data_IF_658238885219
#
_entry.id   IF_658238885219
#
_cell.length_a   1.000
_cell.length_b   1.000
_cell.length_c   1.000
_cell.angle_alpha   90.00
_cell.angle_beta   90.00
_cell.angle_gamma   90.00
#
_symmetry.space_group_name_H-M   'P 1'
#
loop_
_entity.id
_entity.type
_entity.pdbx_description
1 polymer ?
#
# COMPACT_ATOMS: atom_id res chain seq x y z
N UNK A 1 19.31 7.29 -12.29
CA UNK A 1 17.99 6.81 -12.68
C UNK A 1 17.21 8.08 -12.06
N UNK A 2 16.51 8.62 -13.49
CA UNK A 2 16.12 9.89 -13.42
C UNK A 2 14.48 9.51 -13.08
N UNK A 3 14.03 9.99 -11.87
CA UNK A 3 12.92 9.95 -11.52
C UNK A 3 12.09 11.15 -11.82
N UNK A 4 11.04 10.74 -12.69
CA UNK A 4 10.51 12.29 -12.87
C UNK A 4 9.96 12.76 -12.21
N UNK A 5 10.00 13.91 -11.59
CA UNK A 5 9.53 15.09 -11.47
C UNK A 5 8.14 15.56 -11.38
N UNK A 6 7.32 15.07 -10.40
CA UNK A 6 6.12 15.46 -10.90
C UNK A 6 5.94 17.13 -10.97
N UNK A 7 5.27 17.85 -11.49
CA UNK A 7 4.98 19.05 -11.61
C UNK A 7 4.18 19.23 -10.58
N UNK A 8 4.13 20.16 -9.70
CA UNK A 8 3.29 20.87 -8.62
C UNK A 8 1.86 21.10 -8.97
N UNK A 9 1.28 20.70 -10.33
CA UNK A 9 0.44 21.08 -10.86
C UNK A 9 -0.61 19.64 -10.75
N UNK A 10 0.59 18.37 -10.81
CA UNK A 10 0.33 17.03 -11.36
C UNK A 10 -0.08 16.53 -9.79
N UNK A 11 0.87 17.32 -8.30
CA UNK A 11 0.86 16.37 -6.99
C UNK A 11 -1.11 17.13 -6.96
N UNK A 12 -1.31 17.98 -7.07
CA UNK A 12 -2.32 18.79 -6.83
C UNK A 12 -3.85 18.26 -7.85
N UNK A 13 -3.74 18.01 -8.87
CA UNK A 13 -4.89 17.22 -9.57
C UNK A 13 -4.64 15.37 -8.91
N UNK A 14 -3.83 15.26 -8.77
CA UNK A 14 -3.54 13.64 -8.04
C UNK A 14 -4.58 13.69 -6.33
N UNK A 15 -4.33 14.27 -5.80
CA UNK A 15 -5.15 14.62 -4.78
C UNK A 15 -6.49 15.20 -4.64
N UNK A 16 -7.01 15.92 -5.70
CA UNK A 16 -8.26 16.17 -5.72
C UNK A 16 -8.73 15.16 -6.06
N UNK A 17 -8.20 14.08 -7.35
CA UNK A 17 -9.07 13.01 -7.33
C UNK A 17 -9.14 11.63 -6.35
N UNK A 18 -8.04 11.79 -5.27
CA UNK A 18 -7.71 10.45 -4.18
C UNK A 18 -8.87 11.30 -3.40
N UNK A 19 -9.39 12.29 -3.15
CA UNK A 19 -10.58 13.08 -2.55
C UNK A 19 -11.89 12.89 -2.93
N UNK A 20 -11.86 13.34 -4.30
CA UNK A 20 -13.11 12.66 -4.79
C UNK A 20 -13.50 11.57 -4.93
N UNK A 21 -12.27 10.49 -5.11
CA UNK A 21 -12.43 9.10 -4.67
C UNK A 21 -13.03 8.88 -3.36
N UNK A 22 -13.01 9.70 -2.16
CA UNK A 22 -13.32 9.39 -1.20
C UNK A 22 -14.84 9.64 -0.96
N UNK A 23 -14.86 11.36 -0.90
CA UNK A 23 -16.16 11.43 -1.13
C UNK A 23 -17.28 10.76 -1.62
N UNK A 24 -16.67 10.35 -3.05
CA UNK A 24 -17.74 9.40 -3.77
C UNK A 24 -18.29 7.92 -3.40
N UNK A 25 -17.05 8.13 -2.00
CA UNK A 25 -17.44 6.29 -1.66
C UNK A 25 -17.93 6.50 -0.32
N UNK A 26 -18.30 7.71 -0.04
CA UNK A 26 -18.70 7.81 1.68
C UNK A 26 -17.88 7.50 2.66
N UNK A 27 -16.60 7.29 2.16
CA UNK A 27 -15.20 7.40 3.06
C UNK A 27 -14.67 7.98 4.11
N UNK A 28 -15.08 9.14 3.92
CA UNK A 28 -14.79 10.53 5.20
C UNK A 28 -14.69 9.93 6.57
N UNK A 29 -13.91 10.65 6.94
CA UNK A 29 -14.03 9.65 8.44
C UNK A 29 -13.92 8.35 9.01
N UNK A 30 -13.48 7.41 7.47
CA UNK A 30 -13.63 5.99 7.98
C UNK A 30 -12.10 5.46 8.33
N UNK A 31 -12.05 4.46 9.00
CA UNK A 31 -10.43 3.92 9.27
C UNK A 31 -10.22 2.74 8.13
N UNK A 32 -8.90 3.36 7.74
CA UNK A 32 -8.68 2.36 6.20
C UNK A 32 -7.73 1.34 6.55
N UNK A 33 -7.37 0.31 5.72
CA UNK A 33 -6.25 -0.59 5.90
C UNK A 33 -5.81 -0.21 4.69
N UNK A 34 -4.91 0.04 4.47
CA UNK A 34 -4.16 0.42 3.25
C UNK A 34 -2.87 -0.61 2.98
N UNK A 35 -3.57 -1.27 1.98
CA UNK A 35 -2.69 -2.70 1.16
C UNK A 35 -1.21 -1.94 0.37
N UNK A 36 0.14 -2.19 1.31
CA UNK A 36 1.13 -1.64 0.98
C UNK A 36 2.17 -2.39 0.43
N UNK A 37 2.33 -2.52 -0.53
CA UNK A 37 3.62 -3.28 -1.50
C UNK A 37 5.22 -2.62 -1.51
N UNK A 38 5.05 -1.47 -0.82
CA UNK A 38 6.24 -0.42 -1.37
C UNK A 38 6.89 0.14 -2.56
N UNK A 39 6.01 -0.75 -3.42
CA UNK A 39 5.84 -0.35 -4.98
C UNK A 39 5.19 1.49 -4.97
N UNK A 40 5.91 1.90 -5.82
CA UNK A 40 5.06 3.50 -6.41
C UNK A 40 4.10 4.10 -6.34
N UNK A 41 2.77 2.87 -6.83
CA UNK A 41 1.69 3.61 -6.89
C UNK A 41 1.32 3.29 -5.44
N UNK A 42 1.68 2.24 -4.67
CA UNK A 42 1.17 1.75 -3.33
C UNK A 42 1.63 3.27 -2.24
N UNK A 43 3.12 3.80 -2.76
CA UNK A 43 3.70 4.88 -2.07
C UNK A 43 2.74 5.98 -2.16
N UNK A 44 2.87 6.59 -3.22
CA UNK A 44 2.01 7.23 -3.70
C UNK A 44 0.60 7.44 -3.27
N UNK A 45 -0.13 6.64 -3.04
CA UNK A 45 -1.35 6.02 -2.63
C UNK A 45 -1.19 6.71 -1.50
N UNK A 46 -0.56 5.70 -0.03
CA UNK A 46 -0.55 5.78 1.06
C UNK A 46 -0.23 7.27 1.46
N UNK A 47 0.52 8.05 0.96
CA UNK A 47 1.25 9.33 1.22
C UNK A 47 0.13 10.80 0.67
N UNK A 48 -0.74 10.17 -0.17
CA UNK A 48 -1.58 10.63 -0.35
C UNK A 48 -3.22 10.91 0.47
N UNK A 49 -3.15 9.61 0.95
CA UNK A 49 -4.18 9.57 1.68
C UNK A 49 -3.78 10.38 3.58
N UNK A 50 -2.30 9.88 3.75
CA UNK A 50 -1.85 10.81 4.94
C UNK A 50 -1.96 11.75 4.76
N UNK A 51 -1.91 12.60 3.19
CA UNK A 51 -1.95 14.37 3.32
C UNK A 51 -3.09 14.70 2.85
N UNK A 52 -4.36 14.17 3.29
CA UNK A 52 -5.45 13.89 3.36
C UNK A 52 -6.07 13.61 4.50
N UNK A 53 -5.51 13.40 5.43
CA UNK A 53 -6.36 12.55 6.93
C UNK A 53 -6.76 13.44 7.77
N UNK A 54 -6.02 14.50 8.15
CA UNK A 54 -6.66 15.43 8.90
C UNK A 54 -8.16 16.29 8.38
N UNK A 55 -7.86 16.41 7.04
CA UNK A 55 -9.12 17.07 6.40
C UNK A 55 -10.23 16.70 6.49
N UNK A 56 -10.09 15.04 5.92
CA UNK A 56 -11.25 14.03 5.99
C UNK A 56 -11.66 13.08 6.95
N UNK A 57 -10.85 13.52 8.51
CA UNK A 57 -10.90 13.11 9.28
C UNK A 57 -10.83 11.48 9.40
N UNK A 58 -9.78 10.97 8.43
CA UNK A 58 -9.28 9.60 7.96
C UNK A 58 -8.44 9.24 8.93
N UNK A 59 -8.62 7.31 9.89
CA UNK A 59 -7.48 6.55 10.18
C UNK A 59 -7.14 5.85 9.14
N UNK A 60 -5.64 5.74 9.41
CA UNK A 60 -4.75 5.15 8.60
C UNK A 60 -3.77 3.82 8.79
N UNK A 61 -4.19 2.84 8.78
CA UNK A 61 -3.80 1.64 8.69
C UNK A 61 -2.49 0.98 7.65
N UNK A 62 -1.46 0.62 7.50
CA UNK A 62 -0.67 -0.14 6.76
C UNK A 62 -0.76 -1.47 6.67
N UNK A 63 -0.99 -2.24 5.69
CA UNK A 63 -0.82 -3.51 5.66
C UNK A 63 0.16 -3.89 4.49
N UNK A 64 1.31 -4.47 4.98
CA UNK A 64 2.67 -4.86 3.87
C UNK A 64 2.54 -6.92 4.08
N UNK A 65 2.34 -7.28 2.82
CA UNK A 65 2.00 -8.57 2.86
C UNK A 65 3.31 -9.04 1.53
N UNK A 66 4.22 -10.20 2.36
CA UNK A 66 5.51 -10.53 1.80
C UNK A 66 4.88 -11.83 0.96
N UNK A 67 4.33 -12.06 -0.23
CA UNK A 67 4.21 -13.07 -0.64
C UNK A 67 5.55 -14.09 -0.70
N UNK A 68 6.33 -13.89 -0.64
CA UNK A 68 7.69 -15.07 -0.23
C UNK A 68 7.95 -15.38 -2.00
N UNK A 69 7.94 -14.40 -3.10
CA UNK A 69 8.10 -14.66 -4.61
C UNK A 69 10.04 -14.58 -5.01
N UNK A 70 10.29 -13.56 -3.75
CA UNK A 70 11.88 -13.63 -4.21
C UNK A 70 12.64 -13.16 -2.75
N UNK A 71 13.28 -14.33 -2.63
CA UNK A 71 13.96 -14.74 -1.31
C UNK A 71 15.11 -13.66 -0.95
N UNK A 72 15.53 -12.90 -1.94
CA UNK A 72 16.84 -12.26 -1.53
C UNK A 72 16.31 -10.55 -1.66
N UNK A 73 15.22 -10.15 -1.99
CA UNK A 73 14.31 -8.64 -2.30
C UNK A 73 13.11 -9.03 -0.43
N UNK A 74 12.75 -9.71 -0.14
CA UNK A 74 11.74 -9.71 0.45
C UNK A 74 11.81 -8.99 2.03
N UNK A 75 12.98 -9.53 2.19
CA UNK A 75 13.64 -8.49 3.54
C UNK A 75 13.78 -7.00 3.24
N UNK A 76 14.01 -6.75 2.28
CA UNK A 76 14.75 -4.97 1.84
C UNK A 76 13.22 -4.49 1.43
N UNK A 77 12.17 -5.26 1.10
CA UNK A 77 10.57 -4.84 0.50
C UNK A 77 10.20 -4.53 2.08
N UNK A 78 10.30 -5.48 2.95
CA UNK A 78 9.64 -5.26 3.78
C UNK A 78 10.20 -4.47 5.24
N UNK A 79 11.51 -3.65 5.10
CA UNK A 79 12.30 -3.05 5.52
C UNK A 79 11.54 -1.48 4.92
N UNK A 80 12.13 -1.51 3.53
CA UNK A 80 11.71 -0.38 2.92
C UNK A 80 10.44 0.23 3.50
N UNK A 81 9.11 -0.58 3.49
CA UNK A 81 7.70 -0.63 4.36
C UNK A 81 7.50 0.02 5.19
N UNK A 82 7.96 -0.55 6.33
CA UNK A 82 8.64 -0.39 7.90
C UNK A 82 8.74 1.53 7.81
N UNK A 83 10.11 1.78 7.03
CA UNK A 83 10.77 2.98 7.44
C UNK A 83 9.87 3.98 6.68
N UNK A 84 9.17 3.83 5.72
CA UNK A 84 8.07 4.59 4.83
C UNK A 84 7.02 4.86 6.15
N UNK A 85 6.44 3.87 6.36
CA UNK A 85 5.02 3.80 7.54
C UNK A 85 5.18 4.56 8.57
N UNK A 86 6.10 4.21 9.13
CA UNK A 86 6.77 4.94 10.09
C UNK A 86 7.09 6.63 10.22
N UNK A 87 8.21 7.15 8.64
CA UNK A 87 8.28 8.28 8.39
C UNK A 87 6.86 8.96 8.45
N UNK A 88 5.87 8.32 8.24
CA UNK A 88 3.95 8.98 8.13
C UNK A 88 3.63 9.12 9.15
N UNK A 89 4.35 8.05 10.43
CA UNK A 89 3.67 7.87 11.59
C UNK A 89 2.40 7.04 11.61
N UNK A 90 2.29 6.38 10.47
CA UNK A 90 1.27 5.53 10.55
C UNK A 90 1.24 4.18 10.64
N UNK A 91 0.76 3.79 11.18
CA UNK A 91 1.14 2.16 11.84
C UNK A 91 0.97 1.30 10.60
N UNK A 92 1.75 -0.04 11.46
CA UNK A 92 1.94 -0.97 9.73
C UNK A 92 2.06 -2.30 10.50
N UNK A 93 1.27 -2.99 9.83
CA UNK A 93 1.14 -4.61 10.13
C UNK A 93 2.07 -5.24 8.74
N UNK A 94 2.81 -5.97 9.06
CA UNK A 94 3.85 -7.02 8.31
C UNK A 94 3.64 -8.61 8.29
N UNK A 95 3.20 -9.29 7.09
CA UNK A 95 3.00 -10.52 7.24
C UNK A 95 3.64 -11.25 6.03
N UNK A 96 3.71 -12.10 6.47
CA UNK A 96 4.64 -13.28 5.08
C UNK A 96 3.71 -14.20 5.09
N UNK A 97 3.48 -14.42 3.95
CA UNK A 97 2.68 -15.46 3.11
C UNK A 97 3.82 -16.45 2.07
N UNK A 98 4.01 -17.29 2.58
CA UNK A 98 4.69 -19.16 1.92
C UNK A 98 3.93 -19.02 0.90
N UNK A 99 3.51 -18.64 -0.12
CA UNK A 99 3.27 -18.77 -1.60
C UNK A 99 3.74 -20.23 -1.73
N UNK A 100 4.78 -20.99 -1.77
CA UNK A 100 5.24 -21.94 -2.00
C UNK A 100 4.79 -23.08 -1.72
N UNK A 101 4.38 -22.89 0.27
CA UNK A 101 3.98 -24.07 0.33
C UNK A 101 2.15 -24.04 0.07
N UNK A 102 1.55 -22.98 0.22
CA UNK A 102 0.22 -23.03 -0.80
C UNK A 102 0.33 -23.66 -2.66
N UNK A 103 1.28 -23.24 -3.00
CA UNK A 103 1.17 -24.07 -4.14
C UNK A 103 1.44 -25.75 -4.03
N UNK A 104 1.80 -26.21 -3.05
CA UNK A 104 1.87 -27.69 -3.22
C UNK A 104 1.06 -28.15 -2.78
N UNK A 105 -0.34 -27.63 -1.85
CA UNK A 105 -1.55 -27.89 -1.31
C UNK A 105 -2.68 -27.63 -2.73
N UNK A 106 -3.03 -26.79 -3.42
CA UNK A 106 -4.39 -26.44 -3.92
C UNK A 106 -4.08 -26.41 -5.48
N UNK A 107 -2.79 -26.81 -6.44
CA UNK A 107 -3.05 -26.53 -8.23
C UNK A 107 -3.12 -25.18 -8.36
N UNK A 108 -3.39 -24.52 -8.00
CA UNK A 108 -3.84 -22.95 -8.64
C UNK A 108 -2.42 -21.76 -9.09
N UNK A 109 -3.03 -21.30 -10.13
CA UNK A 109 -2.21 -20.42 -10.73
C UNK A 109 -1.92 -19.19 -9.59
N UNK A 110 -0.30 -19.04 -10.22
CA UNK A 110 0.06 -17.83 -9.00
C UNK A 110 -0.97 -16.93 -8.82
N UNK A 111 -1.04 -16.02 -9.88
CA UNK A 111 -2.63 -14.90 -9.43
C UNK A 111 -4.21 -15.51 -8.76
N UNK A 112 -4.39 -16.73 -9.19
CA UNK A 112 -5.83 -16.99 -7.92
C UNK A 112 -5.10 -17.20 -6.61
N UNK A 113 -3.99 -17.59 -6.18
CA UNK A 113 -3.03 -17.84 -5.16
C UNK A 113 -2.62 -16.36 -4.36
N UNK A 114 -2.49 -15.22 -4.90
CA UNK A 114 -2.25 -13.97 -4.55
C UNK A 114 -3.04 -13.13 -4.33
N UNK A 115 -4.65 -13.47 -4.77
CA UNK A 115 -5.92 -12.98 -4.55
C UNK A 115 -6.55 -13.59 -3.14
N UNK A 116 -6.50 -14.67 -2.95
CA UNK A 116 -6.31 -15.35 -1.64
C UNK A 116 -6.34 -15.27 -0.67
N UNK A 117 -5.08 -14.84 -0.71
CA UNK A 117 -4.23 -14.13 0.90
C UNK A 117 -4.42 -12.96 0.95
N UNK A 118 -4.84 -12.21 0.73
CA UNK A 118 -5.58 -10.52 0.92
C UNK A 118 -7.02 -10.76 1.68
#
# INVERSE_FOLDING_TARGET
MSHPSLSRHDSAALLDSVRHSIDANDLVGASMVVAFSGGPDSTTLLHSLYSLKDTLGLELHAAHLDHGLRPESSEADADFAREFASSLGVPLTTERADTYALRAECRLSIEEAARRLR
#
